data_IF_731067923041
#
_entry.id   IF_731067923041
#
_cell.length_a   1.000
_cell.length_b   1.000
_cell.length_c   1.000
_cell.angle_alpha   90.00
_cell.angle_beta   90.00
_cell.angle_gamma   90.00
#
_symmetry.space_group_name_H-M   'P 1'
#
loop_
_entity.id
_entity.type
_entity.pdbx_description
1 polymer ?
#
# COMPACT_ATOMS: atom_id res chain seq x y z
N UNK A 1 0.38 -12.71 15.55
CA UNK A 1 -0.13 -11.29 14.81
C UNK A 1 0.35 -12.28 13.40
N UNK A 2 -0.87 -12.09 12.18
CA UNK A 2 -0.61 -12.56 10.60
C UNK A 2 -0.67 -11.33 10.09
N UNK A 3 0.50 -11.74 8.77
CA UNK A 3 0.16 -10.54 7.90
C UNK A 3 -0.65 -10.60 6.92
N UNK A 4 -1.66 -9.88 6.78
CA UNK A 4 -2.61 -9.72 5.77
C UNK A 4 -2.30 -9.41 4.31
N UNK A 5 -2.42 -9.84 3.25
CA UNK A 5 -2.36 -9.31 1.63
C UNK A 5 -3.32 -9.71 0.91
N UNK A 6 -3.64 -8.27 0.11
CA UNK A 6 -4.66 -8.63 -0.99
C UNK A 6 -4.02 -7.86 -1.75
N UNK A 7 -4.04 -8.51 -3.10
CA UNK A 7 -3.99 -7.81 -4.28
C UNK A 7 -5.02 -6.91 -5.06
N UNK A 8 -5.28 -5.84 -4.98
CA UNK A 8 -5.94 -5.14 -6.05
C UNK A 8 -5.73 -5.02 -7.71
N UNK A 9 -6.75 -5.53 -8.52
CA UNK A 9 -7.02 -4.94 -10.05
C UNK A 9 -7.30 -4.18 -10.24
N UNK A 10 -8.09 -3.09 -9.20
CA UNK A 10 -8.50 -1.47 -9.52
C UNK A 10 -8.28 -0.80 -8.80
N UNK A 11 -8.32 0.64 -8.80
CA UNK A 11 -7.92 1.68 -7.75
C UNK A 11 -9.24 1.83 -6.94
N UNK A 12 -10.50 1.52 -7.20
CA UNK A 12 -11.77 1.60 -6.27
C UNK A 12 -11.89 0.17 -5.50
N UNK A 13 -11.67 -1.08 -5.79
CA UNK A 13 -11.15 -2.21 -4.68
C UNK A 13 -10.27 -1.76 -3.92
N UNK A 14 -9.08 -1.23 -4.31
CA UNK A 14 -7.70 -0.74 -3.65
C UNK A 14 -7.84 0.10 -2.30
N UNK A 15 -8.49 1.24 -3.23
CA UNK A 15 -9.39 2.44 -2.07
C UNK A 15 -10.44 1.88 -0.83
N UNK A 16 -11.56 1.27 -1.49
CA UNK A 16 -12.17 0.47 -0.48
C UNK A 16 -11.62 -0.27 0.77
N UNK A 17 -10.83 -0.62 0.29
CA UNK A 17 -10.01 -1.80 1.06
C UNK A 17 -9.32 -1.38 1.95
N UNK A 18 -8.24 -0.21 1.50
CA UNK A 18 -7.77 0.81 2.56
C UNK A 18 -8.35 1.52 3.43
N UNK A 19 -9.69 2.09 3.15
CA UNK A 19 -10.48 2.55 3.92
C UNK A 19 -10.92 1.86 4.96
N UNK A 20 -11.59 0.17 4.28
CA UNK A 20 -11.69 -0.84 5.32
C UNK A 20 -11.14 -0.85 6.26
N UNK A 21 -9.69 -1.01 6.32
CA UNK A 21 -8.59 -0.84 7.15
C UNK A 21 -8.77 0.06 8.20
N UNK A 22 -8.79 1.59 7.65
CA UNK A 22 -8.39 2.92 8.66
C UNK A 22 -9.99 3.09 9.12
N UNK A 23 -11.10 2.30 8.70
CA UNK A 23 -12.19 2.13 9.54
C UNK A 23 -12.42 1.15 10.47
N UNK A 24 -11.56 0.32 10.83
CA UNK A 24 -11.02 -0.44 11.65
C UNK A 24 -10.43 -0.16 12.73
N UNK A 25 -9.70 1.33 12.37
CA UNK A 25 -8.76 2.08 13.55
C UNK A 25 -7.02 1.96 13.03
N UNK A 26 -7.05 1.33 11.98
CA UNK A 26 -5.41 1.45 11.27
C UNK A 26 -4.94 1.98 11.11
N UNK A 27 -4.10 3.27 11.42
CA UNK A 27 -3.74 4.22 10.58
C UNK A 27 -2.54 4.00 9.42
N UNK A 28 -2.38 5.05 8.73
CA UNK A 28 -1.35 5.16 7.46
C UNK A 28 -0.22 4.30 7.53
N UNK A 29 0.53 4.12 8.72
CA UNK A 29 1.49 4.19 8.89
C UNK A 29 1.42 2.36 9.60
N UNK A 30 0.48 1.96 9.83
CA UNK A 30 0.43 0.31 9.65
C UNK A 30 0.21 -0.44 8.16
N UNK A 31 -0.72 0.59 7.87
CA UNK A 31 -0.68 -0.27 6.15
C UNK A 31 0.13 0.14 5.13
N UNK A 32 0.65 -1.04 4.44
CA UNK A 32 1.37 -1.07 3.39
C UNK A 32 0.82 -0.97 2.16
N UNK A 33 1.37 -0.27 1.05
CA UNK A 33 0.93 -0.40 -0.44
C UNK A 33 2.13 -0.52 -0.93
N UNK A 34 2.51 -1.26 -2.31
CA UNK A 34 2.71 -1.36 -3.13
C UNK A 34 2.27 -1.94 -4.84
N UNK A 35 2.94 -0.84 -5.54
CA UNK A 35 2.22 -0.71 -6.68
C UNK A 35 3.66 -0.29 -8.12
N UNK A 36 3.16 -0.61 -9.00
CA UNK A 36 4.44 0.13 -10.11
C UNK A 36 4.13 1.86 -10.06
N UNK A 37 5.38 2.12 -10.34
CA UNK A 37 5.29 3.68 -10.75
C UNK A 37 4.16 3.75 -12.08
N UNK A 38 4.10 3.12 -13.21
CA UNK A 38 3.12 3.22 -13.92
C UNK A 38 1.57 3.31 -13.60
N UNK A 39 0.93 2.29 -12.28
CA UNK A 39 -0.40 2.68 -11.68
C UNK A 39 -0.48 3.96 -10.89
N UNK A 40 1.32 4.08 -10.17
CA UNK A 40 1.06 5.18 -9.70
C UNK A 40 0.91 6.56 -10.55
N UNK A 41 1.40 6.75 -11.57
CA UNK A 41 1.38 7.53 -12.69
C UNK A 41 -0.11 7.94 -13.08
N UNK A 42 -0.51 6.56 -13.43
CA UNK A 42 -2.11 5.95 -13.94
C UNK A 42 -3.16 6.63 -13.06
N UNK A 43 -3.24 6.36 -11.89
CA UNK A 43 -4.34 6.47 -11.12
C UNK A 43 -4.63 7.77 -9.93
N UNK A 44 -3.10 8.33 -9.61
CA UNK A 44 -2.80 9.19 -8.12
C UNK A 44 -1.57 10.72 -9.21
N UNK A 45 -1.92 10.33 -10.50
CA UNK A 45 -1.04 11.62 -11.44
C UNK A 45 0.42 11.84 -10.85
N UNK A 46 1.11 12.82 -11.84
CA UNK A 46 2.32 12.84 -11.55
C UNK A 46 2.54 13.98 -10.92
N UNK A 47 1.59 14.34 -10.11
CA UNK A 47 1.96 15.94 -9.37
C UNK A 47 1.48 15.14 -7.42
N UNK A 48 1.42 14.05 -7.76
CA UNK A 48 1.60 13.57 -5.99
C UNK A 48 2.86 13.26 -5.79
N UNK A 49 3.86 14.37 -6.34
CA UNK A 49 5.51 14.43 -5.99
C UNK A 49 4.88 15.89 -4.97
N UNK A 50 5.01 15.85 -3.73
CA UNK A 50 4.91 16.10 -2.71
C UNK A 50 5.93 17.89 -2.94
N UNK A 51 5.52 18.50 -3.68
CA UNK A 51 6.08 20.11 -3.43
C UNK A 51 4.99 20.61 -2.18
N UNK A 52 5.83 21.13 -1.43
CA UNK A 52 5.93 21.51 -0.13
C UNK A 52 4.74 22.41 0.66
N UNK A 53 3.76 22.50 -0.24
CA UNK A 53 3.19 23.38 0.36
C UNK A 53 1.78 23.13 0.47
N UNK A 54 1.41 21.84 -0.08
CA UNK A 54 0.34 20.93 0.24
C UNK A 54 0.24 20.23 0.98
N UNK A 55 1.38 19.70 1.68
CA UNK A 55 1.71 18.71 2.38
C UNK A 55 1.70 18.82 4.24
N UNK A 56 1.31 20.26 4.41
CA UNK A 56 0.87 20.65 5.59
C UNK A 56 -0.61 20.47 5.61
N UNK A 57 -1.13 20.59 4.74
CA UNK A 57 -2.93 21.42 4.59
C UNK A 57 -3.58 19.93 4.44
N UNK A 58 -2.76 19.21 3.11
CA UNK A 58 -3.00 17.69 3.45
C UNK A 58 -3.04 16.54 4.71
N UNK A 59 -2.24 16.85 5.62
CA UNK A 59 -1.67 16.26 7.22
C UNK A 59 -2.59 16.44 8.13
N UNK A 60 -3.20 18.22 8.22
CA UNK A 60 -4.51 18.56 8.89
C UNK A 60 -5.48 17.60 8.04
N UNK A 61 -5.66 17.89 7.13
CA UNK A 61 -7.04 17.28 6.77
C UNK A 61 -6.60 15.79 6.65
N UNK A 62 -6.09 14.84 6.71
CA UNK A 62 -6.20 13.42 6.78
C UNK A 62 -6.34 12.89 8.63
N UNK A 63 -6.07 14.25 9.22
CA UNK A 63 -6.67 13.75 10.69
C UNK A 63 -7.93 14.03 11.05
N UNK A 64 -8.51 15.53 10.21
CA UNK A 64 -10.37 15.43 10.61
C UNK A 64 -11.14 14.76 9.59
N UNK A 65 -10.66 13.73 9.34
CA UNK A 65 -11.83 12.90 8.38
C UNK A 65 -11.75 12.87 7.46
N UNK A 66 -12.08 11.86 6.50
CA UNK A 66 -12.99 11.07 5.60
C UNK A 66 -13.91 11.88 4.68
N UNK A 67 -14.37 13.05 5.47
CA UNK A 67 -15.38 13.46 5.34
C UNK A 67 -15.39 14.73 3.97
N UNK A 68 -14.44 14.82 3.44
CA UNK A 68 -14.20 15.94 2.15
C UNK A 68 -13.78 14.82 1.09
N UNK A 69 -13.55 13.85 0.69
CA UNK A 69 -13.51 12.82 -0.23
C UNK A 69 -13.93 13.38 -2.01
N UNK A 70 -12.99 14.66 -2.07
CA UNK A 70 -13.50 15.16 -3.20
C UNK A 70 -12.11 14.95 -4.31
N UNK A 71 -11.60 13.69 -5.06
CA UNK A 71 -10.86 13.79 -5.73
C UNK A 71 -9.23 13.20 -5.08
N UNK A 72 -8.87 12.73 -4.44
CA UNK A 72 -7.94 12.52 -3.60
C UNK A 72 -8.16 10.81 -2.89
N UNK A 73 -8.18 10.01 -3.21
CA UNK A 73 -8.42 8.74 -2.79
C UNK A 73 -7.30 8.70 -1.87
N UNK A 74 -7.84 7.43 -0.52
CA UNK A 74 -7.24 7.67 0.83
C UNK A 74 -6.10 7.11 0.79
N UNK A 75 -5.47 5.97 -0.71
CA UNK A 75 -3.85 5.31 -0.59
C UNK A 75 -3.73 6.89 -1.40
N UNK A 76 -3.79 8.03 -1.83
CA UNK A 76 -3.39 9.04 -2.22
C UNK A 76 -2.67 10.08 -1.14
N UNK A 77 -3.50 10.13 -0.49
CA UNK A 77 -3.54 10.81 1.36
C UNK A 77 -2.41 9.86 1.79
N UNK A 78 -2.32 8.89 1.93
CA UNK A 78 -1.71 7.93 2.26
C UNK A 78 -0.14 8.28 2.07
N UNK A 79 -0.12 8.25 0.79
CA UNK A 79 1.67 8.24 -0.05
C UNK A 79 1.85 9.59 0.62
N UNK A 80 0.92 11.05 0.30
CA UNK A 80 1.52 12.04 0.78
C UNK A 80 1.15 12.26 2.12
N UNK A 81 1.39 11.81 3.21
CA UNK A 81 0.82 12.18 4.46
C UNK A 81 2.27 11.58 5.22
N UNK A 82 2.71 10.07 4.84
CA UNK A 82 3.71 9.15 5.35
C UNK A 82 4.83 9.76 5.18
N UNK A 83 5.19 10.50 4.55
CA UNK A 83 7.08 10.72 3.88
C UNK A 83 7.61 9.68 3.68
N UNK A 84 6.96 8.55 3.71
CA UNK A 84 7.28 7.25 3.34
C UNK A 84 7.32 6.67 2.50
N UNK A 85 7.24 7.62 1.58
CA UNK A 85 6.79 6.53 -0.10
C UNK A 85 8.62 6.47 -0.51
N UNK A 86 8.59 5.32 -1.07
CA UNK A 86 9.77 4.84 -1.20
C UNK A 86 9.64 4.59 -2.97
N UNK A 87 9.88 5.22 -4.03
CA UNK A 87 10.27 5.24 -5.29
C UNK A 87 11.36 4.40 -5.45
N UNK A 88 11.87 3.15 -5.86
CA UNK A 88 12.55 2.34 -6.45
C UNK A 88 13.07 2.57 -7.68
N UNK A 89 13.96 3.45 -7.98
CA UNK A 89 14.09 4.08 -9.78
C UNK A 89 14.96 2.63 -10.09
N UNK A 90 14.20 2.50 -11.33
CA UNK A 90 14.84 1.15 -12.25
C UNK A 90 14.13 0.01 -11.97
N UNK A 91 13.56 0.10 -10.69
CA UNK A 91 12.50 -0.93 -10.53
C UNK A 91 11.12 -1.00 -10.81
N UNK A 92 10.75 0.73 -11.02
CA UNK A 92 9.69 0.75 -11.45
C UNK A 92 8.65 0.58 -10.34
N UNK A 93 8.62 0.72 -8.78
CA UNK A 93 8.00 0.08 -8.33
C UNK A 93 7.92 1.71 -6.75
N UNK A 94 6.84 1.83 -6.24
CA UNK A 94 6.24 2.49 -5.46
C UNK A 94 5.72 2.13 -3.90
N UNK A 95 6.56 2.24 -2.72
CA UNK A 95 6.14 1.46 -1.91
C UNK A 95 5.68 2.60 -1.12
N UNK A 96 4.54 2.29 0.28
CA UNK A 96 4.01 3.45 0.64
C UNK A 96 4.13 2.14 1.94
N UNK A 97 4.13 3.05 3.65
CA UNK A 97 4.04 2.51 4.77
C UNK A 97 5.14 1.98 5.10
N UNK A 98 5.10 1.09 6.16
CA UNK A 98 5.90 0.86 7.21
C UNK A 98 7.44 -0.35 6.14
N UNK A 99 6.96 -0.67 5.34
CA UNK A 99 7.92 -1.34 4.33
C UNK A 99 8.86 -0.72 3.40
N UNK A 100 8.25 0.47 3.51
CA UNK A 100 8.77 1.19 2.55
C UNK A 100 10.18 1.94 3.54
N UNK A 101 10.15 2.35 4.88
CA UNK A 101 10.85 2.71 6.10
C UNK A 101 11.95 1.28 6.07
N UNK A 102 11.54 0.40 6.17
CA UNK A 102 12.18 -0.73 6.52
C UNK A 102 13.03 -1.50 5.36
N UNK A 103 13.03 -1.12 4.09
CA UNK A 103 13.86 -0.99 3.05
C UNK A 103 14.73 0.32 2.77
N UNK A 104 14.24 0.97 3.20
CA UNK A 104 14.86 2.68 2.85
C UNK A 104 16.41 2.45 4.18
N UNK A 105 15.62 1.59 5.58
CA UNK A 105 16.95 1.57 6.63
C UNK A 105 17.88 0.37 6.17
N UNK A 106 16.94 -0.87 5.52
CA UNK A 106 18.34 -1.64 4.93
C UNK A 106 19.57 -1.55 4.11
N UNK A 107 19.48 -0.33 3.67
CA UNK A 107 20.32 0.18 2.61
C UNK A 107 20.03 -0.57 1.65
N UNK A 108 20.86 -0.41 0.36
CA UNK A 108 21.17 -0.83 -1.01
C UNK A 108 21.63 -2.07 -0.62
N UNK A 109 21.75 -3.16 0.06
CA UNK A 109 21.45 -4.44 -0.03
C UNK A 109 20.12 -4.88 0.15
N UNK A 110 19.04 -4.55 0.89
CA UNK A 110 17.71 -4.65 0.77
C UNK A 110 16.84 -4.49 -0.92
N UNK A 111 17.79 -3.84 -1.37
CA UNK A 111 16.93 -3.38 -2.90
C UNK A 111 17.26 -4.45 -4.17
N UNK A 112 18.58 -4.71 -4.30
CA UNK A 112 19.14 -5.62 -5.30
C UNK A 112 18.32 -6.55 -5.90
N UNK A 113 17.62 -7.09 -5.17
CA UNK A 113 16.79 -8.30 -5.01
C UNK A 113 15.19 -7.92 -5.78
N UNK A 114 14.91 -6.52 -6.46
CA UNK A 114 13.61 -6.21 -6.93
C UNK A 114 12.64 -6.09 -6.15
N UNK A 115 11.29 -6.39 -6.98
CA UNK A 115 9.71 -6.65 -6.37
C UNK A 115 10.16 -7.66 -4.98
N UNK A 116 10.55 -8.95 -5.53
CA UNK A 116 10.34 -10.00 -5.14
C UNK A 116 11.47 -10.17 -3.80
N UNK A 117 12.36 -8.99 -4.03
CA UNK A 117 13.67 -9.17 -2.64
C UNK A 117 12.61 -8.26 -1.32
N UNK A 118 11.69 -7.09 -2.02
CA UNK A 118 10.61 -6.40 -1.05
C UNK A 118 9.36 -7.47 -0.72
N UNK A 119 9.04 -7.82 -1.10
CA UNK A 119 8.25 -8.71 -1.10
C UNK A 119 8.73 -10.34 0.57
N UNK A 120 9.66 -10.43 0.08
CA UNK A 120 10.18 -11.42 1.03
C UNK A 120 10.35 -10.67 2.41
N UNK A 121 11.14 -9.60 2.29
CA UNK A 121 11.11 -9.07 3.57
C UNK A 121 10.21 -8.18 4.31
N UNK A 122 9.20 -8.07 3.54
CA UNK A 122 7.42 -8.54 4.00
C UNK A 122 7.13 -9.42 4.57
N UNK A 123 8.06 -10.64 4.17
CA UNK A 123 7.41 -11.81 5.04
C UNK A 123 6.33 -12.49 4.33
N UNK A 124 6.37 -12.40 2.71
CA UNK A 124 5.24 -13.11 1.93
C UNK A 124 6.21 -14.32 1.77
N UNK A 125 5.17 -15.54 1.86
CA UNK A 125 5.48 -16.44 1.30
C UNK A 125 6.25 -16.74 -0.17
N UNK A 126 7.25 -17.32 -0.79
CA UNK A 126 7.86 -17.47 -1.60
C UNK A 126 6.96 -18.23 -3.05
N UNK A 127 5.90 -18.77 -2.55
CA UNK A 127 5.03 -19.58 -3.34
C UNK A 127 4.34 -18.39 -3.72
N UNK A 128 3.56 -17.00 -3.35
CA UNK A 128 3.08 -16.34 -3.52
C UNK A 128 3.87 -15.34 -4.42
N UNK A 129 4.91 -15.17 -4.46
CA UNK A 129 6.20 -14.02 -4.79
C UNK A 129 5.58 -13.50 -6.38
N UNK A 130 6.02 -14.52 -7.24
CA UNK A 130 5.13 -14.37 -8.66
C UNK A 130 4.09 -14.04 -8.94
N UNK A 131 2.94 -14.76 -8.22
CA UNK A 131 1.84 -14.09 -8.80
C UNK A 131 1.48 -12.47 -8.65
N UNK A 132 1.82 -11.73 -7.18
CA UNK A 132 2.11 -10.58 -7.15
C UNK A 132 3.24 -9.97 -7.56
N UNK A 133 3.92 -10.13 -7.93
CA UNK A 133 5.08 -9.71 -8.96
C UNK A 133 4.27 -9.79 -10.33
N UNK A 134 3.53 -10.42 -10.74
CA UNK A 134 3.13 -10.38 -12.16
C UNK A 134 1.81 -9.45 -12.12
N UNK A 135 0.62 -9.44 -11.05
CA UNK A 135 -0.52 -8.90 -10.49
C UNK A 135 0.50 -7.09 -10.31
N UNK A 136 1.79 -6.89 -9.95
CA UNK A 136 1.48 -5.63 -9.77
C UNK A 136 2.61 -4.74 -11.12
N UNK A 137 2.71 -5.81 -11.72
CA UNK A 137 3.69 -5.48 -12.85
C UNK A 137 2.13 -5.29 -13.75
N UNK A 138 0.73 -5.90 -14.13
CA UNK A 138 -0.11 -5.88 -14.73
C UNK A 138 -1.44 -4.43 -14.63
N UNK A 139 -0.67 -3.85 -13.19
CA UNK A 139 -1.10 -2.85 -12.95
C UNK A 139 -2.11 -2.79 -11.59
N UNK A 140 -2.16 -3.82 -11.00
CA UNK A 140 -2.61 -3.97 -9.71
C UNK A 140 -2.00 -3.22 -8.49
N UNK A 141 -2.62 -3.17 -7.13
CA UNK A 141 -2.28 -2.54 -6.25
C UNK A 141 -2.22 -3.47 -5.04
N UNK A 142 -1.26 -4.05 -4.69
CA UNK A 142 -0.92 -4.58 -3.11
C UNK A 142 -1.09 -4.23 -2.08
N UNK A 143 -2.11 -4.44 -1.28
CA UNK A 143 -2.48 -3.86 0.27
C UNK A 143 -1.53 -4.67 1.19
N UNK A 144 -1.03 -4.38 2.28
CA UNK A 144 -1.06 -5.37 3.80
C UNK A 144 -1.01 -4.27 5.00
N UNK A 145 -1.77 -5.36 5.65
CA UNK A 145 -1.95 -5.12 7.09
C UNK A 145 -1.04 -6.33 8.10
N UNK A 146 -0.61 -5.95 8.89
CA UNK A 146 -0.47 -6.93 9.90
C UNK A 146 -1.13 -6.63 11.01
N UNK A 147 -2.25 -7.60 11.23
CA UNK A 147 -3.48 -7.57 11.87
C UNK A 147 -3.07 -7.66 13.39
N UNK A 148 -3.47 -7.13 14.07
CA UNK A 148 -3.70 -6.98 15.58
C UNK A 148 -4.09 -7.95 16.68
N UNK A 149 -4.88 -8.94 15.96
CA UNK A 149 -5.60 -9.91 16.45
C UNK A 149 -6.28 -10.85 14.88
N UNK A 150 -6.19 -12.19 15.70
CA UNK A 150 -7.15 -13.17 14.41
C UNK A 150 -8.00 -12.73 14.21
N UNK A 151 -9.04 -11.85 14.99
CA UNK A 151 -9.71 -11.21 14.96
C UNK A 151 -10.35 -10.39 13.48
N UNK A 152 -9.14 -9.89 13.46
CA UNK A 152 -9.25 -8.43 12.92
C UNK A 152 -8.75 -9.65 11.22
N UNK A 153 -7.45 -10.13 11.51
CA UNK A 153 -7.08 -11.27 10.26
C UNK A 153 -8.15 -11.81 9.72
N UNK A 154 -9.42 -12.21 10.49
CA UNK A 154 -10.54 -13.26 9.49
C UNK A 154 -11.37 -11.40 9.14
N UNK A 155 -11.56 -10.33 9.66
CA UNK A 155 -12.21 -9.24 9.27
C UNK A 155 -11.75 -8.94 7.65
N UNK A 156 -10.28 -8.71 7.57
CA UNK A 156 -9.64 -8.14 6.49
C UNK A 156 -9.45 -9.26 5.23
N UNK A 157 -9.66 -10.84 5.98
CA UNK A 157 -10.04 -11.47 4.85
C UNK A 157 -11.13 -11.52 3.73
N UNK A 158 -12.04 -11.43 5.56
CA UNK A 158 -13.58 -11.50 4.39
C UNK A 158 -13.84 -10.37 3.61
N UNK A 159 -13.65 -9.31 4.07
CA UNK A 159 -13.95 -8.02 3.26
C UNK A 159 -13.14 -7.85 2.19
N UNK A 160 -11.78 -7.88 2.13
CA UNK A 160 -10.88 -8.02 0.88
C UNK A 160 -11.37 -8.68 -0.08
N UNK A 161 -11.69 -10.37 0.56
CA UNK A 161 -12.06 -11.19 -0.93
C UNK A 161 -13.49 -10.73 -1.21
N UNK A 162 -14.55 -9.95 -0.32
CA UNK A 162 -15.45 -9.28 -1.30
C UNK A 162 -15.46 -8.39 -2.18
N UNK A 163 -14.46 -7.45 -1.75
CA UNK A 163 -13.95 -6.28 -2.71
C UNK A 163 -13.43 -6.69 -3.69
N UNK A 164 -13.53 -8.30 -4.20
CA UNK A 164 -12.30 -8.55 -5.12
C UNK A 164 -10.76 -8.35 -5.55
N UNK A 165 -10.55 -8.90 -3.95
CA UNK A 165 -8.95 -8.99 -4.18
C UNK A 165 -9.17 -10.17 -4.47
N UNK A 166 -7.82 -10.53 -5.39
CA UNK A 166 -6.81 -11.67 -5.86
C UNK A 166 -6.11 -11.83 -4.39
N UNK A 167 -6.04 -13.51 -4.29
CA UNK A 167 -4.69 -13.60 -3.34
C UNK A 167 -4.74 -13.43 -2.12
N UNK A 168 -5.62 -13.03 -1.27
CA UNK A 168 -6.20 -12.78 0.09
C UNK A 168 -5.31 -14.08 0.86
N UNK A 169 -4.39 -13.84 1.46
CA UNK A 169 -3.65 -14.32 2.56
C UNK A 169 -3.85 -14.04 4.04
N UNK A 170 -3.73 -14.89 4.77
CA UNK A 170 -3.20 -14.63 6.22
C UNK A 170 -2.50 -15.70 6.78
#
# INVERSE_FOLDING_TARGET
>A
MSLITGLFKDQNSAETAYKSATDMGYSSDEINVVMSEDTRKKYYGKDATLETEVGNKAAEGAAIGGALGGTMGAIAAAIAAVGTSLVLPGLGLVIAGPLAAAIAGAGAGGVTAGIVGALIGWGIPEDRLKDYEQGIHDGGILIGVKARSDDDARRFENDWKQNSADHVTA
#
